data_IF_142873075017
#
_entry.id   IF_142873075017
#
_cell.length_a   1.000
_cell.length_b   1.000
_cell.length_c   1.000
_cell.angle_alpha   90.00
_cell.angle_beta   90.00
_cell.angle_gamma   90.00
#
_symmetry.space_group_name_H-M   'P 1'
#
loop_
_entity.id
_entity.type
_entity.pdbx_description
1 polymer ?
#
# COMPACT_ATOMS: atom_id res chain seq x y z
N UNK A 1 8.93 -58.94 -8.40
CA UNK A 1 8.27 -58.26 -8.80
C UNK A 1 8.23 -57.13 -8.05
N UNK A 2 9.45 -55.78 -8.01
CA UNK A 2 8.99 -54.97 -7.22
C UNK A 2 8.28 -53.94 -8.10
N UNK A 3 7.23 -53.28 -7.06
CA UNK A 3 6.93 -52.08 -7.17
C UNK A 3 7.31 -51.37 -5.88
N UNK A 4 8.36 -50.52 -6.17
CA UNK A 4 8.74 -49.41 -4.85
C UNK A 4 7.74 -47.86 -5.46
N UNK A 5 6.34 -48.08 -4.45
CA UNK A 5 5.75 -47.04 -4.79
C UNK A 5 6.34 -45.82 -3.60
N UNK A 6 7.32 -44.94 -4.25
CA UNK A 6 8.08 -44.00 -3.27
C UNK A 6 7.08 -42.82 -3.37
N UNK A 7 6.13 -42.66 -2.77
CA UNK A 7 5.75 -40.74 -2.76
C UNK A 7 6.54 -40.15 -2.32
N UNK A 8 6.22 -39.03 -3.32
CA UNK A 8 7.46 -37.68 -3.05
C UNK A 8 6.69 -37.10 -2.22
N UNK A 9 7.13 -37.04 -1.14
CA UNK A 9 6.97 -36.05 0.33
C UNK A 9 7.24 -34.80 -0.24
N UNK A 10 6.51 -34.06 -1.63
CA UNK A 10 7.27 -32.64 -1.72
C UNK A 10 6.26 -31.97 -1.07
N UNK A 11 6.47 -31.62 0.05
CA UNK A 11 6.14 -31.05 1.15
C UNK A 11 6.52 -29.77 1.97
N UNK A 12 8.07 -29.17 1.28
CA UNK A 12 8.66 -28.46 1.22
C UNK A 12 8.29 -26.38 1.25
N UNK A 13 7.39 -26.18 1.55
CA UNK A 13 7.25 -24.88 1.66
C UNK A 13 6.36 -24.24 2.54
N UNK A 14 6.78 -24.31 3.87
CA UNK A 14 6.10 -23.32 4.78
C UNK A 14 6.75 -23.06 5.93
N UNK A 15 8.55 -23.41 5.87
CA UNK A 15 9.26 -22.51 6.83
C UNK A 15 9.74 -21.74 6.61
N UNK A 16 10.35 -20.87 5.13
CA UNK A 16 10.49 -20.13 4.85
C UNK A 16 10.38 -18.73 5.38
N UNK A 17 8.61 -18.28 5.56
CA UNK A 17 8.08 -17.49 6.09
C UNK A 17 8.75 -16.97 7.37
N UNK A 18 8.45 -18.07 9.11
CA UNK A 18 8.81 -17.51 9.89
C UNK A 18 10.77 -17.18 10.29
N UNK A 19 11.09 -17.81 9.34
CA UNK A 19 12.55 -17.50 9.16
C UNK A 19 12.71 -16.55 8.26
N UNK A 20 12.81 -15.97 7.65
CA UNK A 20 12.97 -15.29 6.85
C UNK A 20 11.88 -13.83 7.50
N UNK A 21 10.57 -13.60 7.91
CA UNK A 21 10.11 -12.74 9.13
C UNK A 21 11.06 -12.58 10.21
N UNK A 22 11.89 -13.47 10.94
CA UNK A 22 12.40 -13.19 12.38
C UNK A 22 13.89 -12.13 11.70
N UNK A 23 14.41 -12.51 10.64
CA UNK A 23 15.79 -11.71 9.80
C UNK A 23 15.07 -10.54 9.83
N UNK A 24 14.25 -10.44 8.77
CA UNK A 24 13.63 -8.79 8.58
C UNK A 24 13.11 -7.81 10.05
N UNK A 25 12.65 -8.48 11.22
CA UNK A 25 12.70 -7.96 11.97
C UNK A 25 13.73 -7.64 13.25
N UNK A 26 15.10 -8.21 13.33
CA UNK A 26 16.12 -8.08 13.51
C UNK A 26 16.93 -6.95 12.88
N UNK A 27 16.69 -7.20 11.51
CA UNK A 27 17.56 -6.08 10.56
C UNK A 27 16.68 -4.81 10.32
N UNK A 28 15.49 -4.89 10.94
CA UNK A 28 15.06 -3.51 10.96
C UNK A 28 14.52 -2.71 12.33
N UNK A 29 14.86 -3.34 13.16
CA UNK A 29 15.04 -3.44 15.06
C UNK A 29 16.50 -2.99 14.93
N UNK A 30 17.80 -3.16 14.51
CA UNK A 30 18.99 -2.53 13.90
C UNK A 30 19.12 -1.14 13.32
N UNK A 31 18.10 -0.96 12.27
CA UNK A 31 17.83 0.22 11.52
C UNK A 31 16.82 1.34 12.49
N UNK A 32 16.34 1.06 12.94
CA UNK A 32 15.14 1.70 14.15
C UNK A 32 16.24 1.76 15.19
N UNK A 33 17.00 1.37 15.49
CA UNK A 33 18.29 1.67 16.85
C UNK A 33 18.69 2.97 16.37
N UNK A 34 19.33 2.86 14.76
CA UNK A 34 21.10 3.67 14.90
C UNK A 34 19.95 4.95 14.07
N UNK A 35 19.01 4.86 13.66
CA UNK A 35 18.04 6.07 13.31
C UNK A 35 17.40 6.80 14.25
N UNK A 36 17.12 6.49 15.27
CA UNK A 36 16.51 6.69 16.86
C UNK A 36 17.95 7.56 17.69
N UNK A 37 19.43 6.93 17.21
CA UNK A 37 20.35 7.28 17.88
C UNK A 37 20.59 8.45 17.28
N UNK A 38 20.66 8.72 15.68
CA UNK A 38 20.99 9.62 15.06
C UNK A 38 20.04 11.13 15.14
N UNK A 39 18.88 10.53 14.98
CA UNK A 39 17.79 11.64 15.69
C UNK A 39 17.92 12.36 16.88
N UNK A 40 18.78 11.31 17.82
CA UNK A 40 18.56 12.03 19.45
C UNK A 40 19.94 12.80 19.35
N UNK A 41 21.13 12.42 18.89
CA UNK A 41 22.41 12.99 18.52
C UNK A 41 22.19 14.59 17.27
N UNK A 42 21.15 14.75 16.45
CA UNK A 42 20.81 16.02 16.11
C UNK A 42 20.43 16.90 16.72
N UNK A 43 19.69 16.61 17.91
CA UNK A 43 19.00 17.30 18.41
C UNK A 43 17.93 18.12 18.03
N UNK A 44 16.92 17.23 17.78
CA UNK A 44 15.75 17.50 16.62
C UNK A 44 14.66 17.29 18.30
N UNK A 45 13.93 18.39 18.48
CA UNK A 45 12.63 18.58 18.78
C UNK A 45 11.83 17.66 19.40
N UNK A 46 11.58 16.72 17.92
CA UNK A 46 10.71 15.68 18.00
C UNK A 46 11.05 14.46 19.04
N UNK A 47 12.46 14.17 18.94
CA UNK A 47 12.94 13.12 19.60
C UNK A 47 13.21 13.56 21.78
N UNK A 48 12.72 14.94 21.80
CA UNK A 48 12.18 15.15 23.10
C UNK A 48 10.77 14.70 23.44
N UNK A 49 9.70 14.60 21.97
CA UNK A 49 8.74 14.52 22.66
C UNK A 49 8.74 12.81 23.56
N UNK A 50 7.82 12.74 24.42
CA UNK A 50 7.27 11.47 25.14
C UNK A 50 6.39 10.70 24.06
N UNK A 51 7.10 9.38 23.98
CA UNK A 51 6.86 8.23 23.17
C UNK A 51 7.30 8.18 21.92
N UNK A 52 7.95 9.20 21.09
CA UNK A 52 8.46 9.54 19.87
C UNK A 52 9.26 8.08 19.52
N UNK A 53 9.59 7.66 20.30
CA UNK A 53 9.99 6.09 20.31
C UNK A 53 9.42 5.01 19.72
N UNK A 54 8.09 4.75 20.36
CA UNK A 54 6.51 4.22 20.04
C UNK A 54 6.62 4.31 18.80
N UNK A 55 6.06 5.91 18.90
CA UNK A 55 5.94 6.41 17.19
C UNK A 55 6.78 6.17 16.03
N UNK A 56 8.11 5.91 16.13
CA UNK A 56 9.35 6.10 14.96
C UNK A 56 8.79 4.26 15.07
N UNK A 57 8.95 3.73 16.08
CA UNK A 57 9.04 2.11 15.67
C UNK A 57 7.85 1.50 14.81
N UNK A 58 6.31 1.78 15.16
CA UNK A 58 5.15 2.14 14.51
C UNK A 58 5.42 2.57 12.74
N UNK A 59 5.99 3.56 12.81
CA UNK A 59 6.33 4.16 11.44
C UNK A 59 7.35 3.04 10.44
N UNK A 60 8.13 2.49 11.10
CA UNK A 60 8.96 1.40 10.88
C UNK A 60 7.89 0.29 10.18
N UNK A 61 6.97 -0.32 11.41
CA UNK A 61 6.31 -1.35 11.25
C UNK A 61 5.25 -1.21 10.27
N UNK A 62 4.76 -0.01 9.83
CA UNK A 62 3.79 0.72 9.02
C UNK A 62 4.38 0.14 7.32
N UNK A 63 5.43 0.65 7.44
CA UNK A 63 6.28 0.04 6.10
C UNK A 63 6.68 -0.82 5.89
N UNK A 64 6.99 -1.66 4.15
CA UNK A 64 7.08 -2.94 4.09
C UNK A 64 8.55 -3.09 4.37
N UNK A 65 9.36 -4.56 4.65
CA UNK A 65 10.55 -4.96 4.98
C UNK A 65 11.71 -4.27 4.48
N UNK A 66 11.30 -3.73 2.68
CA UNK A 66 12.15 -3.28 1.97
C UNK A 66 12.35 -1.79 2.53
N UNK A 67 11.50 -0.99 3.56
CA UNK A 67 11.79 0.54 3.75
C UNK A 67 13.19 0.20 4.63
N UNK A 68 13.15 -0.91 5.69
CA UNK A 68 14.41 -0.69 6.12
C UNK A 68 15.96 -1.33 5.43
N UNK A 69 15.71 -1.67 4.59
CA UNK A 69 17.01 -1.89 3.59
C UNK A 69 17.05 -0.66 3.24
N UNK A 70 16.20 0.09 2.59
CA UNK A 70 16.61 1.24 1.42
C UNK A 70 16.64 2.42 2.33
N UNK A 71 16.40 2.36 3.99
CA UNK A 71 16.46 3.67 4.63
C UNK A 71 18.27 3.90 4.75
N UNK A 72 18.24 5.34 4.25
CA UNK A 72 19.74 5.79 4.49
C UNK A 72 19.87 6.36 6.02
N UNK A 73 20.18 5.46 6.78
CA UNK A 73 20.47 5.82 8.22
C UNK A 73 21.37 7.36 8.37
N UNK A 74 22.17 7.32 7.89
CA UNK A 74 23.06 8.65 7.91
C UNK A 74 22.26 10.36 7.63
N UNK A 75 21.02 9.95 6.80
CA UNK A 75 19.64 11.07 6.99
C UNK A 75 18.76 10.93 7.90
N UNK A 76 19.25 10.36 9.08
CA UNK A 76 17.79 10.04 9.76
C UNK A 76 16.89 11.27 9.73
N UNK A 77 16.99 12.65 9.14
CA UNK A 77 16.25 13.66 9.18
C UNK A 77 15.06 13.50 7.79
N UNK A 78 15.42 12.25 7.14
CA UNK A 78 14.39 11.88 5.81
C UNK A 78 13.79 11.21 6.30
N UNK A 79 13.35 9.91 7.55
CA UNK A 79 12.40 9.35 8.38
C UNK A 79 11.49 10.38 8.63
N UNK A 80 12.16 11.03 9.75
CA UNK A 80 11.34 12.46 10.22
C UNK A 80 10.34 12.78 9.22
N UNK A 81 10.58 13.54 8.45
CA UNK A 81 10.09 14.50 7.11
C UNK A 81 9.45 13.12 6.27
N UNK A 82 9.46 12.17 6.46
CA UNK A 82 8.54 11.34 5.68
C UNK A 82 7.66 10.90 6.63
N UNK A 83 7.64 10.49 7.80
CA UNK A 83 6.74 10.08 8.88
C UNK A 83 5.78 11.62 8.82
N UNK A 84 5.76 12.44 8.83
CA UNK A 84 5.69 14.11 8.61
C UNK A 84 4.60 14.11 7.72
N UNK A 85 5.20 14.04 6.52
CA UNK A 85 4.64 14.10 5.47
C UNK A 85 3.58 12.67 4.79
N UNK A 86 3.68 11.55 5.74
CA UNK A 86 2.88 10.82 5.85
C UNK A 86 1.45 10.91 6.70
N UNK A 87 1.83 11.52 7.91
CA UNK A 87 0.61 11.89 8.80
C UNK A 87 0.08 13.04 8.13
N UNK A 88 0.53 13.98 7.25
CA UNK A 88 -0.17 15.30 6.78
C UNK A 88 -1.16 14.59 5.58
N UNK A 89 -0.49 13.54 5.20
CA UNK A 89 -1.62 13.17 3.77
C UNK A 89 -2.76 12.07 4.23
N UNK A 90 -2.59 11.55 5.63
CA UNK A 90 -3.86 11.36 6.13
C UNK A 90 -4.96 12.15 6.60
N UNK A 91 -4.41 13.51 6.86
CA UNK A 91 -5.46 14.35 7.20
C UNK A 91 -6.43 14.69 5.69
N UNK A 92 -7.70 14.00 5.78
CA UNK A 92 -8.62 14.38 4.77
C UNK A 92 -8.77 15.74 4.15
N UNK A 93 -8.40 16.97 4.66
CA UNK A 93 -8.80 18.13 4.16
C UNK A 93 -6.95 18.42 3.01
N UNK A 94 -5.46 17.64 3.35
CA UNK A 94 -5.33 17.99 2.16
C UNK A 94 -4.64 16.80 1.14
N UNK A 95 -5.80 15.84 1.29
CA UNK A 95 -6.14 14.81 -0.04
C UNK A 95 -5.86 15.50 -1.00
N UNK A 96 -5.48 15.21 -2.34
CA UNK A 96 -5.81 15.66 -3.87
C UNK A 96 -6.94 15.26 -4.19
N UNK A 97 -7.74 16.56 -4.41
CA UNK A 97 -9.09 16.18 -5.10
C UNK A 97 -8.94 15.04 -5.87
N UNK A 98 -8.84 13.84 -5.93
CA UNK A 98 -8.90 12.80 -6.88
C UNK A 98 -10.42 12.66 -7.27
N UNK A 99 -10.86 13.53 -8.65
CA UNK A 99 -12.05 12.77 -8.79
C UNK A 99 -12.22 11.97 -9.71
N UNK A 100 -12.24 10.57 -9.44
CA UNK A 100 -13.01 9.36 -10.34
C UNK A 100 -13.91 8.95 -10.46
N UNK A 101 -14.39 9.09 -12.05
CA UNK A 101 -14.87 8.68 -12.84
C UNK A 101 -14.87 7.11 -12.95
N UNK A 102 -16.16 6.72 -12.32
CA UNK A 102 -16.86 5.49 -12.76
C UNK A 102 -16.88 5.31 -14.07
N UNK A 103 -16.32 3.79 -14.81
CA UNK A 103 -16.13 3.37 -15.82
C UNK A 103 -16.94 2.64 -15.94
N UNK A 104 -18.32 2.70 -16.23
CA UNK A 104 -19.14 0.98 -16.32
C UNK A 104 -18.76 0.30 -17.55
N UNK A 105 -17.85 -0.39 -17.70
CA UNK A 105 -17.74 -1.30 -19.02
C UNK A 105 -18.39 -2.62 -19.38
N UNK A 106 -19.51 -2.51 -20.26
CA UNK A 106 -20.44 -3.87 -20.33
C UNK A 106 -19.13 -4.86 -20.75
N UNK A 107 -19.99 -5.86 -19.74
CA UNK A 107 -19.53 -7.25 -20.82
C UNK A 107 -19.21 -7.65 -22.15
N UNK A 108 -19.27 -7.67 -22.84
CA UNK A 108 -18.82 -8.55 -24.58
C UNK A 108 -19.39 -9.63 -23.98
N UNK A 109 -20.84 -9.60 -24.38
CA UNK A 109 -21.59 -11.21 -24.07
C UNK A 109 -21.16 -11.38 -25.49
N UNK A 110 -20.23 -12.93 -25.23
CA UNK A 110 -20.07 -13.48 -26.50
C UNK A 110 -21.49 -15.02 -25.78
N UNK A 111 -22.65 -14.55 -26.86
CA UNK A 111 -23.35 -15.48 -26.95
C UNK A 111 -25.09 -15.00 -27.54
N UNK A 112 -24.62 -14.87 -28.87
CA UNK A 112 -26.25 -14.53 -30.02
C UNK A 112 -27.27 -14.48 -29.05
N UNK A 113 -28.01 -13.77 -29.45
CA UNK A 113 -29.73 -13.59 -29.37
C UNK A 113 -30.26 -12.69 -30.03
N UNK A 114 -30.83 -12.60 -30.82
CA UNK A 114 -31.91 -12.42 -31.81
C UNK A 114 -32.85 -11.21 -31.01
N UNK A 115 -32.92 -10.02 -32.03
CA UNK A 115 -33.65 -9.16 -32.12
C UNK A 115 -35.21 -8.92 -31.33
N UNK A 116 -35.30 -7.78 -30.70
CA UNK A 116 -36.46 -7.58 -30.00
C UNK A 116 -36.94 -5.98 -30.44
N UNK A 117 -36.97 -5.60 -31.68
CA UNK A 117 -37.38 -4.67 -31.93
C UNK A 117 -38.19 -3.61 -30.68
N UNK A 118 -37.59 -2.71 -31.45
CA UNK A 118 -38.65 -1.09 -31.31
C UNK A 118 -39.28 -0.89 -30.30
N UNK A 119 -39.55 -0.10 -29.25
CA UNK A 119 -40.17 1.37 -29.16
C UNK A 119 -39.67 2.35 -29.01
N UNK A 120 -39.47 2.84 -29.82
CA UNK A 120 -39.53 4.53 -30.26
C UNK A 120 -40.58 5.56 -29.24
N UNK A 121 -39.45 5.41 -27.88
CA UNK A 121 -40.18 6.53 -27.41
C UNK A 121 -39.81 8.04 -27.49
N UNK A 122 -41.08 8.48 -28.71
CA UNK A 122 -41.32 10.30 -28.92
C UNK A 122 -40.59 11.04 -28.06
N UNK A 123 -39.31 11.50 -28.07
CA UNK A 123 -39.23 12.95 -27.36
C UNK A 123 -39.43 14.19 -27.72
N UNK A 124 -40.82 14.70 -27.81
CA UNK A 124 -40.99 15.99 -28.79
C UNK A 124 -39.84 16.56 -27.84
N UNK A 125 -39.24 17.15 -29.67
CA UNK A 125 -38.20 18.31 -28.85
C UNK A 125 -38.78 19.80 -29.53
N UNK A 126 -39.82 20.48 -28.83
CA UNK A 126 -40.16 21.92 -29.55
C UNK A 126 -38.81 22.09 -29.50
N UNK A 127 -38.86 23.01 -30.72
CA UNK A 127 -37.42 23.91 -31.35
C UNK A 127 -38.48 25.32 -31.88
N UNK A 128 -37.98 26.09 -30.74
CA UNK A 128 -38.10 27.78 -30.93
C UNK A 128 -37.09 28.02 -30.40
N UNK A 129 -36.11 28.42 -31.87
CA UNK A 129 -35.85 29.75 -32.42
C UNK A 129 -35.73 30.60 -31.53
N UNK A 130 -34.08 31.12 -31.86
CA UNK A 130 -33.61 32.46 -31.28
C UNK A 130 -34.27 33.57 -32.17
N UNK A 131 -34.50 34.80 -30.89
CA UNK A 131 -34.13 36.27 -31.91
C UNK A 131 -33.59 36.63 -30.65
#
# INVERSE_FOLDING_TARGET
MAIEEDIESSGSRAVQSSQAHGRQYRQKLEVYNEVLRRIQESNYEEADLPGFDDQLWLHFNRLPARYALDVNVERAEDVLTHKRLLQLAEDAGSQPALEVRLVQVYPVGNGNCIDSVHSDSSSERRRTKFF
#
